data_IF_286694465196
#
_entry.id   IF_286694465196
#
_cell.length_a   1.000
_cell.length_b   1.000
_cell.length_c   1.000
_cell.angle_alpha   90.00
_cell.angle_beta   90.00
_cell.angle_gamma   90.00
#
_symmetry.space_group_name_H-M   'P 1'
#
loop_
_entity.id
_entity.type
_entity.pdbx_description
1 polymer ?
#
# COMPACT_ATOMS: atom_id res chain seq x y z
N UNK A 1 -18.91 -50.91 -9.40
CA UNK A 1 -19.34 -49.89 -8.34
C UNK A 1 -18.34 -48.56 -9.28
N UNK A 2 -18.99 -47.53 -10.20
CA UNK A 2 -18.37 -47.00 -11.40
C UNK A 2 -19.08 -46.48 -11.81
N UNK A 3 -20.49 -45.82 -11.57
CA UNK A 3 -21.19 -44.66 -11.81
C UNK A 3 -21.74 -43.47 -11.33
N UNK A 4 -21.51 -43.72 -10.01
CA UNK A 4 -21.98 -42.35 -9.00
C UNK A 4 -20.60 -41.61 -8.58
N UNK A 5 -19.67 -42.08 -9.30
CA UNK A 5 -18.18 -40.96 -9.11
C UNK A 5 -18.52 -39.95 -10.27
N UNK A 6 -18.85 -40.30 -11.62
CA UNK A 6 -18.78 -39.72 -12.64
C UNK A 6 -19.91 -38.45 -12.97
N UNK A 7 -21.19 -38.95 -11.51
CA UNK A 7 -22.21 -38.05 -11.81
C UNK A 7 -21.95 -36.89 -10.40
N UNK A 8 -21.08 -37.27 -9.36
CA UNK A 8 -21.02 -36.24 -8.55
C UNK A 8 -19.54 -34.70 -9.51
N UNK A 9 -18.61 -35.76 -9.86
CA UNK A 9 -17.97 -34.45 -10.92
C UNK A 9 -18.39 -33.56 -11.77
N UNK A 10 -19.66 -34.53 -12.48
CA UNK A 10 -20.42 -33.16 -13.57
C UNK A 10 -21.53 -32.67 -12.42
N UNK A 11 -22.07 -32.89 -11.16
CA UNK A 11 -22.53 -32.17 -10.28
C UNK A 11 -21.73 -30.72 -9.76
N UNK A 12 -20.83 -31.24 -9.65
CA UNK A 12 -19.80 -30.67 -8.96
C UNK A 12 -19.23 -29.38 -10.10
N UNK A 13 -19.12 -29.81 -11.14
CA UNK A 13 -18.18 -28.88 -12.18
C UNK A 13 -19.82 -27.86 -12.63
N UNK A 14 -20.80 -28.49 -13.00
CA UNK A 14 -22.06 -27.69 -13.20
C UNK A 14 -22.25 -26.23 -11.97
N UNK A 15 -22.18 -27.39 -10.98
CA UNK A 15 -22.42 -26.18 -9.39
C UNK A 15 -21.04 -25.43 -9.37
N UNK A 16 -19.98 -25.62 -9.64
CA UNK A 16 -19.09 -24.44 -9.67
C UNK A 16 -19.30 -23.24 -10.97
N UNK A 17 -19.27 -24.24 -11.87
CA UNK A 17 -19.52 -23.01 -13.17
C UNK A 17 -20.64 -22.13 -12.76
N UNK A 18 -22.01 -22.44 -12.17
CA UNK A 18 -23.24 -21.51 -11.55
C UNK A 18 -22.84 -20.92 -11.06
N UNK A 19 -21.39 -21.14 -9.50
CA UNK A 19 -21.13 -20.18 -8.72
C UNK A 19 -20.23 -19.05 -9.76
N UNK A 20 -19.27 -19.42 -10.60
CA UNK A 20 -18.30 -18.50 -11.50
C UNK A 20 -19.44 -17.38 -11.92
N UNK A 21 -20.16 -18.01 -12.59
CA UNK A 21 -21.10 -17.25 -13.30
C UNK A 21 -21.61 -16.22 -12.17
N UNK A 22 -22.55 -16.92 -10.76
CA UNK A 22 -23.04 -15.58 -10.08
C UNK A 22 -22.08 -14.93 -9.30
N UNK A 23 -20.84 -15.19 -9.08
CA UNK A 23 -19.84 -14.40 -8.30
C UNK A 23 -19.56 -13.20 -9.87
N UNK A 24 -19.61 -13.35 -10.97
CA UNK A 24 -19.62 -12.22 -11.76
C UNK A 24 -20.71 -11.46 -11.96
N UNK A 25 -22.38 -12.34 -11.40
CA UNK A 25 -23.75 -11.02 -11.55
C UNK A 25 -23.41 -10.43 -10.24
N UNK A 26 -22.88 -11.03 -9.17
CA UNK A 26 -23.03 -10.15 -7.79
C UNK A 26 -21.59 -9.26 -7.59
N UNK A 27 -20.81 -9.17 -8.43
CA UNK A 27 -19.64 -7.68 -8.32
C UNK A 27 -20.80 -6.56 -9.67
N UNK A 28 -20.56 -5.80 -9.67
CA UNK A 28 -21.32 -4.53 -10.23
C UNK A 28 -20.01 -4.37 -11.64
N UNK A 29 -20.06 -4.79 -12.86
CA UNK A 29 -19.54 -4.38 -13.52
C UNK A 29 -18.60 -2.91 -13.45
N UNK A 30 -17.32 -3.17 -13.74
CA UNK A 30 -16.71 -2.35 -13.39
C UNK A 30 -17.22 -1.16 -14.28
N UNK A 31 -17.42 0.22 -13.36
CA UNK A 31 -18.21 1.16 -14.26
C UNK A 31 -17.73 1.33 -15.41
N UNK A 32 -18.15 1.12 -17.09
CA UNK A 32 -17.84 1.45 -18.50
C UNK A 32 -17.42 2.88 -17.68
N UNK A 33 -16.28 3.23 -17.83
CA UNK A 33 -15.44 4.66 -18.25
C UNK A 33 -15.84 5.55 -19.15
N UNK A 34 -17.12 5.77 -19.58
CA UNK A 34 -17.45 6.62 -20.62
C UNK A 34 -16.89 8.28 -20.71
N UNK A 35 -16.37 7.94 -21.71
CA UNK A 35 -15.50 9.13 -21.90
C UNK A 35 -16.21 10.54 -21.80
N UNK A 36 -17.35 10.76 -21.50
CA UNK A 36 -18.13 11.94 -21.54
C UNK A 36 -18.95 12.21 -20.01
N UNK A 37 -18.93 11.48 -19.12
CA UNK A 37 -19.14 11.12 -17.33
C UNK A 37 -18.03 12.23 -16.48
N UNK A 38 -16.97 13.09 -17.23
CA UNK A 38 -15.78 13.67 -16.30
C UNK A 38 -16.98 14.87 -15.45
N UNK A 39 -16.84 14.24 -14.19
CA UNK A 39 -17.31 15.07 -13.22
C UNK A 39 -17.00 16.53 -13.23
N UNK A 40 -17.16 17.18 -13.01
CA UNK A 40 -16.69 18.86 -12.84
C UNK A 40 -16.31 18.33 -11.76
N UNK A 41 -14.83 17.94 -11.74
CA UNK A 41 -14.34 19.11 -10.32
C UNK A 41 -13.70 20.10 -10.81
N UNK A 42 -14.08 20.88 -10.31
CA UNK A 42 -14.25 22.60 -10.50
C UNK A 42 -12.31 22.81 -11.03
N UNK A 43 -12.54 23.30 -12.20
CA UNK A 43 -10.90 23.74 -12.65
C UNK A 43 -10.05 24.92 -11.31
N UNK A 44 -11.37 25.46 -10.61
CA UNK A 44 -11.08 26.37 -9.94
C UNK A 44 -10.42 25.79 -8.40
N UNK A 45 -10.96 24.73 -7.75
CA UNK A 45 -9.98 23.89 -6.76
C UNK A 45 -8.38 23.42 -7.36
N UNK A 46 -9.13 23.14 -8.58
CA UNK A 46 -7.30 22.32 -9.40
C UNK A 46 -6.33 23.77 -9.64
N UNK A 47 -6.99 25.00 -9.96
CA UNK A 47 -6.00 26.06 -10.19
C UNK A 47 -5.53 26.64 -8.77
N UNK A 48 -6.55 26.39 -7.58
CA UNK A 48 -5.79 26.67 -6.25
C UNK A 48 -4.94 25.99 -5.76
N UNK A 49 -4.94 24.49 -5.95
CA UNK A 49 -4.20 23.40 -5.64
C UNK A 49 -3.12 23.76 -6.27
N UNK A 50 -2.67 23.77 -7.60
CA UNK A 50 -1.59 24.44 -8.91
C UNK A 50 -0.67 24.96 -8.36
N UNK A 51 -1.05 26.29 -8.01
CA UNK A 51 -0.51 27.59 -7.30
C UNK A 51 -0.23 27.20 -5.71
N UNK A 52 -0.18 26.12 -5.29
CA UNK A 52 0.93 25.54 -3.81
C UNK A 52 1.56 24.36 -4.42
N UNK A 53 2.65 24.69 -4.90
CA UNK A 53 3.71 23.93 -5.12
C UNK A 53 4.25 22.94 -4.52
N UNK A 54 3.39 22.55 -3.17
CA UNK A 54 4.10 21.40 -2.56
C UNK A 54 4.86 20.43 -2.82
N UNK A 55 6.16 20.03 -2.94
CA UNK A 55 7.11 19.32 -4.24
C UNK A 55 6.93 18.15 -3.19
N UNK A 56 5.75 17.38 -2.79
CA UNK A 56 5.26 16.09 -3.16
C UNK A 56 6.54 15.55 -3.91
N UNK A 57 7.29 14.15 -3.13
CA UNK A 57 7.99 13.38 -3.98
C UNK A 57 7.24 12.09 -4.56
N UNK A 58 7.44 11.63 -5.72
CA UNK A 58 6.55 10.70 -6.56
C UNK A 58 8.01 9.22 -6.98
N UNK A 59 7.17 8.48 -6.84
CA UNK A 59 7.96 7.03 -7.16
C UNK A 59 8.54 7.54 -8.95
N UNK A 60 9.88 7.14 -8.81
CA UNK A 60 10.89 7.00 -10.00
C UNK A 60 11.47 5.93 -10.42
N UNK A 61 12.10 5.65 -11.73
CA UNK A 61 12.91 4.43 -11.80
C UNK A 61 14.17 4.50 -11.82
N UNK A 62 14.71 5.27 -11.66
CA UNK A 62 16.05 5.90 -10.75
C UNK A 62 16.48 5.83 -9.09
N UNK A 63 15.21 5.63 -9.15
CA UNK A 63 15.29 5.19 -7.26
C UNK A 63 15.34 3.55 -6.91
N UNK A 64 16.64 2.91 -6.09
CA UNK A 64 16.57 2.04 -5.67
C UNK A 64 15.62 2.19 -4.11
N UNK A 65 15.51 0.54 -4.27
CA UNK A 65 14.32 0.14 -2.80
C UNK A 65 14.50 0.93 -1.55
N UNK A 66 16.05 1.37 -1.29
CA UNK A 66 16.63 1.40 -0.09
C UNK A 66 16.35 3.21 -0.06
N UNK A 67 16.48 4.03 -1.50
CA UNK A 67 16.10 5.43 -1.44
C UNK A 67 14.52 5.35 -1.13
N UNK A 68 13.71 4.48 -1.58
CA UNK A 68 12.45 4.85 -1.61
C UNK A 68 11.93 4.80 0.09
N UNK A 69 12.54 3.44 0.47
CA UNK A 69 12.23 3.47 2.10
C UNK A 69 12.62 4.76 3.17
N UNK A 70 13.92 5.26 2.62
CA UNK A 70 15.24 6.68 3.11
C UNK A 70 13.77 7.75 3.07
N UNK A 71 13.07 8.15 2.00
CA UNK A 71 12.15 8.96 1.69
C UNK A 71 11.05 9.31 2.44
N UNK A 72 10.47 7.90 2.53
CA UNK A 72 9.19 7.56 3.41
C UNK A 72 9.49 7.81 4.65
N UNK A 73 10.62 7.53 5.39
CA UNK A 73 11.02 8.05 6.70
C UNK A 73 11.10 9.01 7.06
N UNK A 74 11.94 9.72 5.65
CA UNK A 74 12.21 11.25 6.09
C UNK A 74 11.13 12.29 5.84
N UNK A 75 10.30 11.52 4.92
CA UNK A 75 8.78 11.91 5.01
C UNK A 75 7.82 12.63 6.39
N UNK A 76 7.87 11.24 6.68
CA UNK A 76 6.74 10.58 8.18
C UNK A 76 7.48 11.34 9.02
N UNK A 77 8.89 11.19 9.35
CA UNK A 77 10.00 11.69 10.57
C UNK A 77 9.13 13.23 10.83
N UNK A 78 9.05 14.03 9.67
CA UNK A 78 8.97 15.68 9.62
C UNK A 78 7.63 15.84 8.96
N UNK A 79 6.59 15.06 9.38
CA UNK A 79 5.08 15.44 9.09
C UNK A 79 4.73 16.62 9.02
N UNK A 80 3.89 17.69 8.71
CA UNK A 80 3.38 19.03 9.18
C UNK A 80 2.00 18.67 9.20
N UNK A 81 1.38 19.93 9.41
CA UNK A 81 -0.31 19.72 9.67
C UNK A 81 -1.10 19.90 8.74
N UNK A 82 -0.48 19.78 7.53
CA UNK A 82 -0.99 19.71 6.18
C UNK A 82 -0.63 17.72 5.60
N UNK A 83 -0.08 17.15 6.58
CA UNK A 83 0.30 15.62 6.00
C UNK A 83 0.91 15.26 5.14
N UNK A 84 1.95 16.43 4.81
CA UNK A 84 2.75 16.46 3.72
C UNK A 84 3.83 14.71 3.60
N UNK A 85 4.02 14.60 5.05
CA UNK A 85 4.75 13.34 5.22
C UNK A 85 3.71 11.84 4.58
N UNK A 86 2.26 11.89 5.21
CA UNK A 86 1.49 11.24 4.89
C UNK A 86 1.23 11.05 3.83
N UNK A 87 0.97 12.24 2.60
CA UNK A 87 0.85 12.55 1.16
C UNK A 87 2.00 12.00 0.57
N UNK A 88 2.96 11.91 1.07
CA UNK A 88 4.10 11.33 0.18
C UNK A 88 4.56 9.84 0.62
N UNK A 89 3.97 9.03 1.64
CA UNK A 89 4.06 7.92 1.65
C UNK A 89 2.91 7.68 0.65
N UNK A 90 1.99 8.38 0.31
CA UNK A 90 0.50 7.71 -0.20
C UNK A 90 0.80 7.81 -1.78
N UNK A 91 1.92 8.33 -2.48
CA UNK A 91 2.57 8.66 -3.82
C UNK A 91 3.65 7.26 -3.56
N UNK A 92 4.11 6.55 -2.71
CA UNK A 92 5.06 5.62 -2.73
C UNK A 92 4.09 4.11 -2.73
N UNK A 93 3.11 4.49 -2.28
CA UNK A 93 2.33 3.31 -2.32
C UNK A 93 1.67 2.78 -3.74
N UNK A 94 2.08 1.36 -3.81
CA UNK A 94 1.75 0.90 -5.09
C UNK A 94 0.30 1.01 -5.60
N UNK A 95 0.36 0.49 -6.56
CA UNK A 95 -1.31 0.96 -7.14
C UNK A 95 -2.16 -0.15 -6.94
N UNK A 96 -1.88 -1.70 -6.81
CA UNK A 96 -2.79 -2.78 -6.05
C UNK A 96 -2.75 -2.67 -4.07
N UNK A 97 -1.59 -1.70 -3.42
CA UNK A 97 -1.81 -1.53 -2.27
C UNK A 97 -2.95 -0.19 -1.81
N UNK A 98 -2.91 0.44 -3.00
CA UNK A 98 -3.89 1.84 -3.15
C UNK A 98 -5.13 1.23 -3.02
N UNK A 99 -5.85 0.21 -3.94
CA UNK A 99 -7.32 -0.28 -3.56
C UNK A 99 -7.53 -0.90 -2.60
N UNK A 100 -6.36 -1.01 -1.54
CA UNK A 100 -6.54 -1.93 -0.05
C UNK A 100 -6.64 -0.68 0.65
N UNK A 101 -5.96 0.33 0.82
CA UNK A 101 -5.84 1.34 1.15
C UNK A 101 -6.91 2.32 1.23
N UNK A 102 -7.47 2.10 0.34
CA UNK A 102 -8.60 3.10 -0.39
C UNK A 102 -7.99 4.71 -0.32
N UNK A 103 -8.91 5.75 -0.41
CA UNK A 103 -8.91 7.08 -1.35
C UNK A 103 -7.59 7.86 0.21
N UNK A 104 -7.22 8.61 -0.22
CA UNK A 104 -6.07 9.34 0.68
C UNK A 104 -6.88 9.51 2.15
N UNK A 105 -8.01 10.12 1.98
CA UNK A 105 -8.39 10.46 3.49
C UNK A 105 -8.84 9.40 4.35
N UNK A 106 -9.08 8.09 4.09
CA UNK A 106 -9.13 7.11 4.58
C UNK A 106 -7.73 6.62 4.87
N UNK A 107 -6.52 6.96 3.87
CA UNK A 107 -4.93 6.19 4.70
C UNK A 107 -4.68 7.71 5.54
N UNK A 108 -4.75 8.59 5.75
CA UNK A 108 -4.68 9.69 6.80
C UNK A 108 -5.61 9.15 8.47
N UNK A 109 -6.59 8.67 8.12
CA UNK A 109 -7.22 8.07 9.12
C UNK A 109 -5.93 6.52 9.64
N UNK A 110 -5.90 5.83 9.12
CA UNK A 110 -5.28 4.54 9.05
C UNK A 110 -3.93 4.79 9.54
N UNK A 111 -3.14 5.87 9.10
CA UNK A 111 -1.64 6.04 9.10
C UNK A 111 -1.78 6.47 10.69
N UNK A 112 -2.87 7.07 11.60
CA UNK A 112 -2.91 8.22 12.50
C UNK A 112 -3.57 6.74 13.85
N UNK A 113 -3.61 5.16 13.26
CA UNK A 113 -4.26 4.62 13.97
C UNK A 113 -3.15 3.80 15.04
N UNK A 114 -3.17 3.21 16.30
CA UNK A 114 -2.09 3.07 17.30
C UNK A 114 -1.05 1.80 17.01
N UNK A 115 -1.38 0.89 15.31
CA UNK A 115 -0.48 0.13 15.13
C UNK A 115 0.41 0.85 14.10
N UNK A 116 0.34 2.13 14.04
CA UNK A 116 0.88 3.04 12.97
C UNK A 116 1.49 4.10 13.24
N UNK A 117 0.88 5.00 14.42
CA UNK A 117 1.20 6.42 14.69
C UNK A 117 2.35 6.40 15.21
N UNK A 118 3.28 5.40 15.61
CA UNK A 118 4.88 5.57 16.25
C UNK A 118 5.27 6.06 14.95
N UNK A 119 4.87 6.21 13.75
CA UNK A 119 5.94 6.28 12.22
C UNK A 119 5.54 7.44 11.93
N UNK A 120 4.66 8.11 13.14
CA UNK A 120 4.57 9.71 12.71
C UNK A 120 5.35 10.82 13.87
N UNK A 121 6.39 11.65 13.05
CA UNK A 121 7.24 12.68 13.93
C UNK A 121 7.87 11.90 14.87
N UNK A 122 8.59 10.63 14.63
CA UNK A 122 9.27 10.01 15.63
C UNK A 122 10.83 10.30 15.79
N UNK A 123 11.24 10.19 17.13
CA UNK A 123 12.25 10.91 17.55
C UNK A 123 14.21 10.33 16.69
N UNK A 124 13.78 9.03 16.27
CA UNK A 124 15.05 8.34 15.50
C UNK A 124 14.64 7.00 15.15
N UNK A 125 15.17 6.35 13.69
CA UNK A 125 14.72 5.44 13.89
C UNK A 125 16.67 4.50 13.47
N UNK A 126 16.99 3.18 13.06
CA UNK A 126 17.68 1.94 12.80
C UNK A 126 17.18 1.42 11.73
N UNK A 127 17.85 1.13 10.57
CA UNK A 127 17.56 0.06 9.87
C UNK A 127 18.18 -1.16 9.70
N UNK A 128 17.43 -2.19 9.46
CA UNK A 128 18.28 -3.84 9.02
C UNK A 128 19.11 -3.48 7.75
N UNK A 129 19.73 -4.80 7.71
CA UNK A 129 19.68 -5.18 5.92
C UNK A 129 18.88 -5.15 5.39
N UNK A 130 18.77 -4.75 4.07
CA UNK A 130 18.19 -4.62 3.02
C UNK A 130 17.61 -5.98 2.79
N UNK A 131 17.06 -6.73 2.32
CA UNK A 131 17.51 -8.46 1.32
C UNK A 131 16.28 -7.84 -0.07
N UNK A 132 16.82 -8.07 -0.69
CA UNK A 132 16.20 -7.62 -2.42
C UNK A 132 16.47 -9.26 -2.86
N UNK A 133 15.19 -9.75 -3.79
CA UNK A 133 14.92 -11.08 -4.36
C UNK A 133 13.88 -10.38 -5.46
N UNK A 134 15.17 -10.94 -6.84
CA UNK A 134 14.46 -10.41 -7.85
C UNK A 134 13.62 -9.37 -8.02
N UNK A 135 12.03 -8.89 -7.93
CA UNK A 135 11.35 -7.72 -8.10
C UNK A 135 11.17 -7.18 -6.49
N UNK A 136 11.30 -8.19 -5.63
CA UNK A 136 10.61 -7.44 -4.38
C UNK A 136 11.67 -7.74 -3.29
N UNK A 137 11.77 -6.30 -2.20
CA UNK A 137 13.03 -5.58 -1.31
C UNK A 137 12.09 -6.17 -0.01
N UNK A 138 12.99 -6.19 0.73
CA UNK A 138 12.39 -5.83 2.43
C UNK A 138 13.30 -5.38 3.05
N UNK A 139 12.85 -4.68 4.07
CA UNK A 139 13.85 -3.96 5.36
C UNK A 139 13.25 -3.91 6.39
N UNK A 140 13.86 -4.24 7.76
CA UNK A 140 13.44 -4.15 8.86
C UNK A 140 13.65 -2.54 9.39
N UNK A 141 12.74 -2.18 9.75
CA UNK A 141 13.23 -0.71 10.63
C UNK A 141 12.63 -0.35 11.85
N UNK A 142 13.44 -0.26 12.93
CA UNK A 142 13.00 0.03 14.41
C UNK A 142 13.08 1.24 14.23
N UNK A 143 11.83 1.97 14.83
CA UNK A 143 11.79 2.88 14.61
C UNK A 143 11.21 3.55 16.17
N UNK A 144 11.89 4.85 16.51
CA UNK A 144 12.01 4.98 18.27
C UNK A 144 10.64 6.34 18.33
N UNK A 145 9.31 6.49 18.86
CA UNK A 145 8.31 7.40 19.07
C UNK A 145 8.42 7.81 19.62
N UNK A 146 7.50 8.97 19.79
CA UNK A 146 7.45 10.29 20.16
C UNK A 146 7.47 10.42 21.59
N UNK A 147 6.75 8.98 22.20
CA UNK A 147 6.82 8.65 23.63
C UNK A 147 8.44 7.82 24.14
N UNK A 148 9.45 7.52 23.22
CA UNK A 148 10.18 6.76 23.57
C UNK A 148 9.85 4.81 22.82
N UNK A 149 9.31 4.75 23.21
CA UNK A 149 8.94 2.89 22.78
C UNK A 149 9.80 3.24 21.24
N UNK A 150 10.46 1.65 21.16
CA UNK A 150 11.26 0.69 20.13
C UNK A 150 9.82 0.08 18.96
N UNK A 151 9.33 0.16 18.34
CA UNK A 151 8.40 -0.41 17.21
C UNK A 151 9.35 -0.64 16.20
N UNK A 152 9.21 -2.29 16.12
CA UNK A 152 9.94 -2.50 14.85
C UNK A 152 8.34 -2.78 13.79
N UNK A 153 9.03 -2.70 12.15
CA UNK A 153 8.50 -2.29 11.07
C UNK A 153 8.66 -2.75 9.81
N UNK A 154 8.69 -4.18 8.85
CA UNK A 154 8.78 -4.73 7.93
C UNK A 154 8.56 -4.06 7.04
N UNK A 155 9.12 -3.14 5.99
CA UNK A 155 8.86 -2.42 4.89
C UNK A 155 8.89 -3.33 3.69
N UNK A 156 8.05 -3.63 3.11
CA UNK A 156 7.98 -4.81 1.70
C UNK A 156 7.62 -3.79 0.48
N UNK A 157 8.54 -3.83 -0.71
CA UNK A 157 8.44 -3.23 -1.48
C UNK A 157 8.68 -4.16 -3.04
N UNK A 158 7.82 -3.40 -3.83
CA UNK A 158 7.92 -4.56 -5.11
C UNK A 158 8.35 -3.83 -6.50
N UNK A 159 9.40 -3.97 -7.37
CA UNK A 159 9.32 -3.31 -8.32
C UNK A 159 7.99 -3.55 -9.63
N UNK A 160 7.21 -2.87 -9.80
CA UNK A 160 6.08 -2.56 -10.66
C UNK A 160 6.69 -2.60 -12.27
N UNK A 161 5.66 -3.62 -12.57
CA UNK A 161 6.40 -4.19 -14.10
C UNK A 161 5.39 -4.20 -15.25
N UNK A 162 4.57 -3.14 -14.85
CA UNK A 162 3.64 -2.82 -15.89
C UNK A 162 2.81 -1.30 -15.07
N UNK A 163 2.13 -0.68 -16.31
CA UNK A 163 1.23 0.66 -16.07
C UNK A 163 2.75 1.31 -15.63
N UNK A 164 1.69 2.37 -15.57
CA UNK A 164 2.38 4.28 -15.84
C UNK A 164 3.91 3.70 -14.56
N UNK A 165 3.93 3.35 -14.03
CA UNK A 165 4.65 3.14 -12.59
C UNK A 165 5.99 1.98 -12.95
N UNK A 166 5.83 1.44 -14.41
CA UNK A 166 6.67 0.36 -14.70
C UNK A 166 8.08 0.27 -14.91
N UNK A 167 8.83 0.00 -13.77
CA UNK A 167 10.30 0.05 -13.21
C UNK A 167 10.63 0.81 -12.31
N UNK A 168 9.50 1.34 -11.68
CA UNK A 168 10.04 1.87 -9.93
C UNK A 168 9.79 0.99 -9.20
N UNK A 169 10.42 1.17 -7.96
CA UNK A 169 10.00 0.36 -6.51
C UNK A 169 9.01 1.18 -5.67
N UNK A 170 8.28 0.40 -5.06
CA UNK A 170 7.08 0.91 -4.31
C UNK A 170 6.51 0.13 -3.00
N UNK A 171 6.30 0.83 -2.73
CA UNK A 171 5.92 -0.27 -1.27
C UNK A 171 4.39 -0.59 -1.28
N UNK A 172 4.50 -1.75 -1.50
CA UNK A 172 3.26 -2.94 -0.95
C UNK A 172 2.73 -3.60 -0.15
N UNK A 173 3.79 -3.20 1.11
CA UNK A 173 3.19 -2.94 2.63
C UNK A 173 4.04 -2.70 3.19
N UNK A 174 3.43 -2.66 4.92
CA UNK A 174 4.37 -2.54 6.22
C UNK A 174 3.54 -3.10 7.19
N UNK A 175 4.44 -3.67 7.74
CA UNK A 175 4.18 -5.02 8.60
C UNK A 175 4.82 -4.80 10.12
N UNK A 176 3.90 -3.93 11.63
CA UNK A 176 4.42 -3.90 12.44
C UNK A 176 4.69 -5.13 13.08
N UNK A 177 6.07 -5.45 13.42
CA UNK A 177 6.37 -6.56 13.72
C UNK A 177 6.51 -6.43 15.69
N UNK A 178 5.75 -7.40 16.12
CA UNK A 178 5.53 -7.28 17.56
C UNK A 178 6.77 -8.19 18.49
N UNK A 179 7.40 -7.70 19.29
CA UNK A 179 8.59 -7.73 20.17
C UNK A 179 8.25 -9.01 20.78
N UNK A 180 6.82 -9.64 21.00
CA UNK A 180 6.39 -10.75 21.89
C UNK A 180 6.27 -11.67 21.47
N UNK A 181 6.30 -12.26 20.26
CA UNK A 181 6.49 -13.33 19.29
C UNK A 181 7.48 -14.47 19.43
N UNK A 182 8.80 -13.80 20.16
CA UNK A 182 10.11 -14.51 20.38
C UNK A 182 10.28 -15.20 21.66
N UNK A 183 9.24 -14.82 22.41
CA UNK A 183 9.50 -15.48 23.93
C UNK A 183 8.74 -16.56 23.58
N UNK A 184 7.47 -17.29 22.85
CA UNK A 184 6.89 -18.26 23.47
C UNK A 184 7.01 -19.35 22.62
N UNK A 185 8.54 -19.62 22.02
CA UNK A 185 9.16 -20.97 21.54
C UNK A 185 10.40 -21.37 22.15
N UNK A 186 10.29 -21.06 23.39
CA UNK A 186 11.66 -21.37 24.14
C UNK A 186 11.00 -22.18 25.05
#
# INVERSE_FOLDING_TARGET
MRGFENMYDKLLLGVGVILLVLLWVQFPAMPEMNAEDHVRYTSDEAKTVMNSKARFLKPSKTLSPRQVIKIQLHALQRNDITDSGIITVFNFSSPTSRVSLGPLNHFRMMVRDPAYSPMLNFVSYKTGKMVITDDTAYQLVVIKGASGEQVPYLFILAKQRKGMYKGCWMTVGVARQDSNRQTSLI
#
